data_IF_100378549695
#
_entry.id   IF_100378549695
#
_cell.length_a   1.000
_cell.length_b   1.000
_cell.length_c   1.000
_cell.angle_alpha   90.00
_cell.angle_beta   90.00
_cell.angle_gamma   90.00
#
_symmetry.space_group_name_H-M   'P 1'
#
loop_
_entity.id
_entity.type
_entity.pdbx_description
1 polymer ?
#
# COMPACT_ATOMS: atom_id res chain seq x y z
N UNK A 1 -22.02 -43.72 -16.66
CA UNK A 1 -21.23 -42.91 -16.76
C UNK A 1 -21.45 -41.30 -16.34
N UNK A 2 -20.53 -41.45 -14.83
CA UNK A 2 -20.81 -40.27 -13.92
C UNK A 2 -19.45 -39.20 -14.53
N UNK A 3 -20.57 -37.93 -14.75
CA UNK A 3 -19.71 -36.71 -14.94
C UNK A 3 -19.02 -36.17 -13.77
N UNK A 4 -17.69 -35.45 -13.34
CA UNK A 4 -17.02 -35.62 -11.57
C UNK A 4 -17.53 -34.05 -12.05
N UNK A 5 -17.82 -33.18 -11.15
CA UNK A 5 -18.37 -31.91 -10.83
C UNK A 5 -17.10 -31.38 -10.69
N UNK A 6 -17.01 -29.84 -11.63
CA UNK A 6 -15.94 -29.30 -11.45
C UNK A 6 -16.34 -27.81 -10.09
N UNK A 7 -14.85 -28.24 -9.07
CA UNK A 7 -14.97 -26.96 -8.32
C UNK A 7 -14.92 -25.85 -8.42
N UNK A 8 -16.08 -25.43 -7.74
CA UNK A 8 -16.53 -23.73 -7.43
C UNK A 8 -15.17 -23.14 -7.56
N UNK A 9 -15.01 -22.26 -8.58
CA UNK A 9 -13.91 -21.68 -8.42
C UNK A 9 -14.47 -20.40 -7.26
N UNK A 10 -13.90 -19.79 -5.83
CA UNK A 10 -14.81 -19.01 -5.32
C UNK A 10 -14.12 -17.40 -6.06
N UNK A 11 -14.74 -16.59 -5.55
CA UNK A 11 -15.32 -15.44 -6.43
C UNK A 11 -14.19 -14.78 -5.93
N UNK A 12 -13.15 -14.56 -6.83
CA UNK A 12 -11.91 -13.49 -6.55
C UNK A 12 -12.06 -11.97 -6.22
N UNK A 13 -12.38 -11.72 -5.00
CA UNK A 13 -12.81 -11.01 -4.57
C UNK A 13 -11.69 -9.63 -5.44
N UNK A 14 -12.29 -9.02 -6.18
CA UNK A 14 -11.04 -8.20 -7.20
C UNK A 14 -11.04 -7.10 -5.95
N UNK A 15 -9.47 -6.91 -5.73
CA UNK A 15 -8.63 -6.14 -5.12
C UNK A 15 -9.07 -4.81 -5.84
N UNK A 16 -9.79 -3.91 -4.76
CA UNK A 16 -9.52 -2.11 -5.56
C UNK A 16 -8.10 -1.57 -5.41
N UNK A 17 -7.43 -1.07 -6.23
CA UNK A 17 -6.27 -0.08 -6.26
C UNK A 17 -6.61 0.86 -6.78
N UNK A 18 -5.97 1.83 -6.25
CA UNK A 18 -5.78 3.62 -6.31
C UNK A 18 -4.54 3.93 -6.22
N UNK A 19 -4.20 5.31 -6.65
CA UNK A 19 -3.24 6.25 -6.48
C UNK A 19 -2.97 6.25 -4.70
N UNK A 20 -1.70 5.96 -4.24
CA UNK A 20 -1.78 6.64 -2.78
C UNK A 20 -2.05 8.28 -2.61
N UNK A 21 -2.77 8.48 -1.92
CA UNK A 21 -3.36 9.73 -1.07
C UNK A 21 -2.05 10.02 -0.06
N UNK A 22 -1.58 11.36 -0.55
CA UNK A 22 -1.14 12.30 0.75
C UNK A 22 -1.79 12.25 2.17
N UNK A 23 -1.75 11.80 2.98
CA UNK A 23 -2.63 11.65 4.30
C UNK A 23 -2.57 12.79 5.12
N UNK A 24 -1.39 13.80 4.62
CA UNK A 24 -2.32 14.97 4.95
C UNK A 24 -3.50 16.12 4.67
N UNK A 25 -4.35 15.89 5.17
CA UNK A 25 -5.88 15.83 4.75
C UNK A 25 -5.64 17.64 3.82
N UNK A 26 -4.58 18.37 4.26
CA UNK A 26 -4.73 19.57 3.55
C UNK A 26 -4.12 19.55 2.66
N UNK A 27 -2.71 18.81 2.20
CA UNK A 27 -2.68 18.64 0.62
C UNK A 27 -3.38 18.02 -0.46
N UNK A 28 -4.06 16.52 0.06
CA UNK A 28 -4.58 16.27 -0.88
C UNK A 28 -3.48 15.25 -2.21
N UNK A 29 -2.12 15.77 -2.21
CA UNK A 29 -1.49 14.84 -2.99
C UNK A 29 -1.79 13.70 -3.22
N UNK A 30 -0.80 13.50 -4.62
CA UNK A 30 -1.43 11.78 -5.18
C UNK A 30 0.62 11.48 -5.33
N UNK A 31 0.36 10.33 -4.61
CA UNK A 31 2.03 9.59 -4.72
C UNK A 31 2.15 8.41 -6.05
N UNK A 32 3.51 8.89 -6.45
CA UNK A 32 3.53 7.54 -7.51
C UNK A 32 3.42 6.37 -7.10
N UNK A 33 2.79 5.90 -5.66
CA UNK A 33 2.52 4.23 -5.49
C UNK A 33 1.26 4.19 -5.46
N UNK A 34 0.89 2.83 -5.52
CA UNK A 34 -0.42 2.37 -5.88
C UNK A 34 -0.68 1.76 -4.13
N UNK A 35 -2.21 1.79 -3.51
CA UNK A 35 -2.57 1.27 -2.54
C UNK A 35 -3.86 0.62 -2.89
N UNK A 36 -4.30 -0.59 -2.29
CA UNK A 36 -5.25 -1.07 -2.24
C UNK A 36 -6.54 -0.64 -1.29
N UNK A 37 -7.69 -1.12 -1.51
CA UNK A 37 -8.59 -0.93 -0.46
C UNK A 37 -8.45 -1.51 0.70
N UNK A 38 -7.37 -2.09 1.01
CA UNK A 38 -7.04 -2.73 2.17
C UNK A 38 -5.79 -2.10 2.98
N UNK A 39 -5.67 -0.84 2.50
CA UNK A 39 -4.93 -0.29 2.86
C UNK A 39 -3.17 -0.33 2.88
N UNK A 40 -2.99 -1.75 2.24
CA UNK A 40 -1.24 -2.09 1.35
C UNK A 40 -0.82 -1.42 0.18
N UNK A 41 0.41 -1.56 0.05
CA UNK A 41 0.57 -1.13 -0.87
C UNK A 41 1.24 -2.08 -2.05
N UNK A 42 1.13 -1.67 -3.49
CA UNK A 42 1.25 -2.97 -4.33
C UNK A 42 2.78 -2.76 -4.73
N UNK A 43 3.49 -3.82 -5.11
CA UNK A 43 5.08 -3.86 -5.12
C UNK A 43 5.66 -4.56 -4.06
N UNK A 44 7.09 -4.27 -4.45
CA UNK A 44 8.18 -4.20 -3.51
C UNK A 44 8.58 -2.46 -3.39
N UNK A 45 7.50 -1.72 -2.70
CA UNK A 45 7.78 -0.48 -2.92
C UNK A 45 8.56 0.29 -1.94
N UNK A 46 9.13 -0.70 -0.84
CA UNK A 46 9.71 -0.27 0.34
C UNK A 46 11.52 -0.15 0.18
N UNK A 47 11.44 -0.84 -0.77
CA UNK A 47 13.17 -0.60 -1.07
C UNK A 47 13.37 0.67 -1.73
N UNK A 48 11.82 1.19 -2.11
CA UNK A 48 12.07 2.71 -2.77
C UNK A 48 11.49 4.13 -1.42
N UNK A 49 11.67 3.44 -0.27
CA UNK A 49 11.32 4.43 0.51
C UNK A 49 12.69 5.10 1.27
N UNK A 50 12.76 6.64 1.45
CA UNK A 50 13.69 7.23 2.21
C UNK A 50 14.07 6.56 3.63
N UNK A 51 15.16 7.10 4.38
CA UNK A 51 15.57 5.92 5.71
C UNK A 51 15.55 7.14 6.26
N UNK A 52 15.27 7.67 7.44
CA UNK A 52 15.40 8.96 8.49
C UNK A 52 15.59 7.97 9.62
N UNK A 53 17.20 7.71 9.91
CA UNK A 53 17.11 6.93 11.30
C UNK A 53 16.79 5.23 11.09
N UNK A 54 15.46 5.27 11.79
CA UNK A 54 15.06 3.99 11.86
C UNK A 54 13.58 3.79 11.07
N UNK A 55 13.05 5.24 10.96
CA UNK A 55 11.94 4.77 9.98
C UNK A 55 12.40 4.93 8.43
N UNK A 56 11.23 4.25 7.86
CA UNK A 56 11.00 4.57 6.35
C UNK A 56 9.90 5.56 5.85
N UNK A 57 9.74 6.29 4.75
CA UNK A 57 8.86 7.53 4.60
C UNK A 57 9.06 7.30 2.79
N UNK A 58 7.76 7.75 2.68
CA UNK A 58 7.84 8.43 0.98
C UNK A 58 7.56 9.77 1.19
N UNK A 59 8.15 10.44 0.45
CA UNK A 59 8.22 12.12 0.46
C UNK A 59 6.90 12.51 -0.60
N UNK A 60 6.26 13.17 0.14
CA UNK A 60 4.95 13.78 -0.84
C UNK A 60 5.88 15.11 -1.86
N UNK A 61 5.65 15.00 -3.08
CA UNK A 61 6.18 15.88 -3.89
C UNK A 61 5.07 17.21 -4.05
N UNK A 62 4.04 17.03 -3.39
CA UNK A 62 3.48 18.89 -3.06
C UNK A 62 3.24 18.94 -2.02
N UNK A 63 3.21 18.53 -0.55
CA UNK A 63 3.21 18.98 0.72
C UNK A 63 5.17 18.75 0.87
N UNK A 64 5.61 18.45 0.86
CA UNK A 64 7.31 18.00 1.25
C UNK A 64 6.95 17.18 2.84
N UNK A 65 6.04 16.79 3.27
CA UNK A 65 5.95 15.98 4.16
C UNK A 65 5.89 14.44 4.11
N UNK A 66 6.54 13.36 5.05
CA UNK A 66 6.88 12.46 4.91
C UNK A 66 5.69 11.25 5.10
N UNK A 67 5.50 10.53 4.21
CA UNK A 67 4.30 9.38 4.38
C UNK A 67 5.27 8.48 5.03
N UNK A 68 5.15 7.72 6.62
CA UNK A 68 5.76 7.29 6.80
C UNK A 68 4.98 5.63 6.49
N UNK A 69 6.19 4.29 6.12
CA UNK A 69 5.72 3.53 5.98
C UNK A 69 6.57 2.38 6.70
N UNK A 70 6.00 1.04 6.70
CA UNK A 70 6.83 -0.22 7.43
C UNK A 70 5.77 -1.38 6.54
N UNK A 71 7.08 -2.41 6.72
CA UNK A 71 6.59 -3.75 6.38
C UNK A 71 5.84 -4.34 7.65
N UNK A 72 4.49 -4.98 7.17
CA UNK A 72 4.25 -6.43 8.05
C UNK A 72 3.23 -7.41 7.15
N UNK A 73 3.20 -8.23 7.67
CA UNK A 73 2.77 -9.38 7.37
C UNK A 73 0.87 -9.96 6.79
N UNK A 74 0.56 -9.97 6.02
CA UNK A 74 -0.39 -10.43 5.44
C UNK A 74 -0.90 -11.24 4.58
N UNK A 75 -1.76 -12.44 5.04
CA UNK A 75 -2.23 -13.80 4.62
C UNK A 75 -0.62 -14.22 4.21
N UNK A 76 0.44 -14.49 5.21
CA UNK A 76 1.87 -15.14 4.88
C UNK A 76 2.13 -14.08 4.02
N UNK A 77 2.11 -12.64 3.17
CA UNK A 77 3.24 -12.33 2.66
C UNK A 77 3.44 -10.96 3.04
N UNK A 78 4.52 -10.77 2.80
CA UNK A 78 5.00 -9.27 2.97
C UNK A 78 4.71 -8.42 2.01
N UNK A 79 3.82 -7.33 2.99
CA UNK A 79 3.45 -5.92 2.04
C UNK A 79 3.55 -4.71 2.92
N UNK A 80 3.75 -3.79 2.39
CA UNK A 80 4.04 -2.85 2.50
C UNK A 80 2.56 -1.85 3.07
N UNK A 81 2.87 -1.01 4.08
CA UNK A 81 1.61 -0.26 4.58
C UNK A 81 2.21 1.61 5.17
N UNK A 82 1.23 2.37 4.62
CA UNK A 82 1.39 3.64 5.26
C UNK A 82 0.93 3.70 6.80
N UNK A 83 1.64 4.15 7.27
CA UNK A 83 1.37 4.31 9.25
C UNK A 83 1.06 5.37 9.53
N UNK A 84 1.86 6.30 9.01
CA UNK A 84 1.70 7.83 9.62
C UNK A 84 2.16 8.87 8.28
N UNK A 85 2.02 10.09 8.93
CA UNK A 85 2.59 11.04 8.30
C UNK A 85 2.82 12.27 9.26
N UNK A 86 4.39 12.59 8.88
CA UNK A 86 5.21 13.70 9.43
C UNK A 86 5.20 14.65 8.48
N UNK A 87 4.53 16.27 8.86
CA UNK A 87 4.85 17.19 7.87
C UNK A 87 6.50 18.13 7.81
N UNK A 88 6.86 18.68 7.02
CA UNK A 88 7.65 18.84 6.81
C UNK A 88 8.44 19.59 7.37
#
# INVERSE_FOLDING_TARGET
MTVPAKPAESPKRKLRVHVLKCRNESCGGLLAFEETDRGYLLGQVLELAEVDGAKRYFPCPKCGGRQLVEEFDCDGKRRVRVVGFEPA
#
